data_IF_153217368753
#
_entry.id   IF_153217368753
#
_cell.length_a   1.000
_cell.length_b   1.000
_cell.length_c   1.000
_cell.angle_alpha   90.00
_cell.angle_beta   90.00
_cell.angle_gamma   90.00
#
_symmetry.space_group_name_H-M   'P 1'
#
loop_
_entity.id
_entity.type
_entity.pdbx_description
1 polymer ?
#
# COMPACT_ATOMS: atom_id res chain seq x y z
N UNK A 1 15.09 -0.54 -41.06
CA UNK A 1 15.74 -0.93 -39.65
C UNK A 1 14.93 0.30 -38.88
N UNK A 2 13.99 -0.66 -37.94
CA UNK A 2 12.77 0.57 -37.68
C UNK A 2 12.71 -0.35 -36.30
N UNK A 3 12.44 -1.67 -35.60
CA UNK A 3 12.13 -2.16 -34.81
C UNK A 3 13.08 -2.33 -33.46
N UNK A 4 14.31 -1.97 -33.58
CA UNK A 4 15.41 -1.35 -32.36
C UNK A 4 14.18 -0.01 -31.21
N UNK A 5 13.71 1.03 -31.80
CA UNK A 5 13.55 2.33 -31.05
C UNK A 5 12.40 1.62 -30.17
N UNK A 6 11.47 1.24 -30.56
CA UNK A 6 9.84 0.73 -29.88
C UNK A 6 10.25 -0.09 -28.48
N UNK A 7 11.27 -1.54 -29.19
CA UNK A 7 11.64 -2.23 -28.16
C UNK A 7 12.06 -1.66 -26.99
N UNK A 8 13.20 -0.96 -26.97
CA UNK A 8 14.18 -0.20 -26.29
C UNK A 8 13.49 0.77 -25.21
N UNK A 9 12.42 1.25 -25.74
CA UNK A 9 11.73 2.40 -25.09
C UNK A 9 10.59 2.03 -23.87
N UNK A 10 10.05 0.28 -24.53
CA UNK A 10 9.06 -0.18 -23.74
C UNK A 10 10.47 -1.26 -22.41
N UNK A 11 11.09 -1.74 -22.70
CA UNK A 11 12.07 -2.23 -21.54
C UNK A 11 12.18 -1.29 -20.31
N UNK A 12 12.59 0.06 -21.03
CA UNK A 12 13.07 1.17 -20.38
C UNK A 12 11.71 1.33 -18.97
N UNK A 13 10.44 1.56 -19.60
CA UNK A 13 9.40 1.97 -18.90
C UNK A 13 8.87 0.57 -17.53
N UNK A 14 9.22 -0.09 -18.50
CA UNK A 14 8.89 -1.28 -17.90
C UNK A 14 9.73 -1.83 -16.52
N UNK A 15 11.32 -1.61 -16.80
CA UNK A 15 12.52 -1.66 -15.70
C UNK A 15 12.34 -0.29 -14.84
N UNK A 16 11.42 0.88 -15.07
CA UNK A 16 11.34 2.19 -14.09
C UNK A 16 9.97 1.67 -13.30
N UNK A 17 9.06 1.25 -13.35
CA UNK A 17 7.60 0.58 -13.08
C UNK A 17 8.11 -0.24 -11.89
N UNK A 18 8.66 -1.24 -12.10
CA UNK A 18 9.26 -2.49 -11.34
C UNK A 18 10.19 -1.38 -10.06
N UNK A 19 11.23 -0.85 -10.34
CA UNK A 19 12.09 -0.26 -9.63
C UNK A 19 11.46 0.47 -8.81
N UNK A 20 10.47 1.35 -9.12
CA UNK A 20 9.49 2.16 -8.37
C UNK A 20 8.82 1.47 -6.97
N UNK A 21 8.34 0.43 -7.60
CA UNK A 21 7.46 -1.00 -6.70
C UNK A 21 8.42 -1.46 -5.89
N UNK A 22 9.55 -2.15 -6.25
CA UNK A 22 10.83 -2.73 -5.65
C UNK A 22 10.89 -1.63 -4.09
N UNK A 23 11.15 -0.08 -4.61
CA UNK A 23 11.61 1.00 -3.52
C UNK A 23 10.29 0.94 -2.94
N UNK A 24 9.13 1.27 -2.90
CA UNK A 24 7.64 1.17 -2.53
C UNK A 24 7.50 0.22 -1.13
N UNK A 25 7.86 -1.41 -1.94
CA UNK A 25 7.88 -2.30 -1.33
C UNK A 25 9.12 -2.52 0.13
N UNK A 26 10.18 -1.89 -0.13
CA UNK A 26 11.40 -2.15 0.80
C UNK A 26 11.00 -0.97 1.86
N UNK A 27 10.72 0.41 1.36
CA UNK A 27 9.68 1.31 2.36
C UNK A 27 9.15 1.31 2.93
N UNK A 28 7.88 0.05 2.74
CA UNK A 28 6.60 -0.54 3.84
C UNK A 28 7.24 -1.37 4.34
N UNK A 29 8.37 -2.20 4.23
CA UNK A 29 8.87 -3.42 4.80
C UNK A 29 9.00 -2.48 6.22
N UNK A 30 10.24 -1.67 6.09
CA UNK A 30 10.70 -1.07 7.31
C UNK A 30 9.84 -0.26 7.98
N UNK A 31 8.60 0.55 7.47
CA UNK A 31 8.48 1.20 8.22
C UNK A 31 7.11 0.05 8.70
N UNK A 32 6.68 -1.11 8.41
CA UNK A 32 5.89 -2.06 8.74
C UNK A 32 6.49 -2.58 10.26
N UNK A 33 8.10 -3.15 10.13
CA UNK A 33 9.00 -3.46 10.86
C UNK A 33 9.26 -2.60 11.81
N UNK A 34 8.84 -1.21 11.95
CA UNK A 34 9.24 -0.23 12.77
C UNK A 34 7.87 -0.44 13.32
N UNK A 35 6.90 0.10 12.83
CA UNK A 35 5.48 0.15 13.41
C UNK A 35 4.99 -1.04 14.54
N UNK A 36 5.76 -2.52 14.25
CA UNK A 36 5.69 -3.85 15.28
C UNK A 36 6.38 -3.25 16.07
N UNK A 37 7.97 -2.92 15.98
CA UNK A 37 8.37 -2.65 17.32
C UNK A 37 8.11 -1.40 18.36
N UNK A 38 7.61 -0.49 17.63
CA UNK A 38 7.06 0.74 18.11
C UNK A 38 5.66 0.15 18.81
N UNK A 39 5.19 -0.60 18.36
CA UNK A 39 3.63 -0.84 19.20
C UNK A 39 4.26 -1.88 20.58
N UNK A 40 4.92 -3.17 20.12
CA UNK A 40 5.77 -3.28 21.92
C UNK A 40 6.15 -2.58 22.47
N UNK A 41 7.02 -1.28 22.27
CA UNK A 41 7.17 -0.58 22.85
C UNK A 41 6.42 0.35 23.65
N UNK A 42 5.93 0.81 23.00
CA UNK A 42 4.42 1.87 23.55
C UNK A 42 3.99 0.99 24.12
N UNK A 43 3.52 -0.12 23.94
CA UNK A 43 2.21 -0.79 24.49
C UNK A 43 2.62 -1.07 26.19
N UNK A 44 4.07 -1.79 26.24
CA UNK A 44 4.98 -1.92 27.54
C UNK A 44 5.14 -0.36 28.21
N UNK A 45 5.35 0.41 27.52
CA UNK A 45 5.86 2.05 28.25
C UNK A 45 4.47 2.26 28.89
N UNK A 46 3.03 2.56 28.87
CA UNK A 46 2.06 2.66 28.87
C UNK A 46 1.43 1.70 29.93
N UNK A 47 1.84 0.81 30.00
CA UNK A 47 1.39 -0.11 31.34
C UNK A 47 0.03 -0.78 30.89
N UNK A 48 -0.01 -1.35 29.44
CA UNK A 48 -1.09 -1.42 28.71
C UNK A 48 -0.72 -3.16 28.68
N UNK A 49 -1.07 -4.09 28.93
CA UNK A 49 -1.27 -5.65 28.92
C UNK A 49 -0.80 -6.05 27.22
N UNK A 50 0.62 -6.81 27.06
CA UNK A 50 0.91 -7.09 25.83
C UNK A 50 -0.18 -8.25 25.58
N UNK A 51 -0.87 -7.47 23.98
CA UNK A 51 -1.26 -8.81 22.96
C UNK A 51 -2.92 -8.60 23.35
N UNK A 52 -3.18 -7.00 23.94
CA UNK A 52 -4.65 -6.80 24.00
C UNK A 52 -4.80 -5.85 22.43
N UNK A 53 -5.68 -6.41 21.50
CA UNK A 53 -6.14 -6.12 20.00
C UNK A 53 -6.35 -4.58 19.82
N UNK A 54 -5.21 -3.59 20.07
CA UNK A 54 -5.50 -2.15 19.87
C UNK A 54 -5.35 -1.86 18.39
N UNK A 55 -5.92 -0.71 18.24
CA UNK A 55 -6.22 -0.02 17.07
C UNK A 55 -4.09 -0.20 16.19
N UNK A 56 -3.53 0.37 17.14
CA UNK A 56 -2.46 0.13 16.52
C UNK A 56 -1.30 -1.20 16.14
N UNK A 57 -1.86 -2.34 16.58
CA UNK A 57 -1.21 -3.69 16.37
C UNK A 57 -1.68 -4.14 14.80
N UNK A 58 -3.14 -3.14 14.83
CA UNK A 58 -4.01 -3.03 13.03
C UNK A 58 -2.66 -2.38 11.78
N UNK A 59 -2.25 -1.66 12.63
CA UNK A 59 -1.52 -0.45 11.85
C UNK A 59 -0.43 -1.30 11.06
N UNK A 60 0.15 -2.21 11.96
CA UNK A 60 1.65 -3.19 11.82
C UNK A 60 1.30 -3.85 10.28
N UNK A 61 0.10 -4.99 10.62
CA UNK A 61 -0.36 -5.88 9.59
C UNK A 61 -1.13 -5.36 8.91
N UNK A 62 -1.62 -3.86 8.37
CA UNK A 62 -1.73 -3.05 7.39
C UNK A 62 -0.92 -2.84 6.45
N UNK A 63 -0.01 -2.39 7.46
CA UNK A 63 1.34 -1.43 6.56
C UNK A 63 2.08 -2.82 6.25
N UNK A 64 2.22 -4.12 7.09
CA UNK A 64 2.87 -5.34 5.90
C UNK A 64 1.95 -5.86 4.83
N UNK A 65 0.80 -5.97 5.04
CA UNK A 65 -0.27 -6.64 3.79
C UNK A 65 -0.45 -5.37 2.77
N UNK A 66 -0.89 -4.66 3.13
CA UNK A 66 -0.93 -3.46 1.85
C UNK A 66 -0.24 -3.06 1.13
N UNK A 67 1.43 -2.58 2.32
CA UNK A 67 1.99 -1.78 1.61
C UNK A 67 3.40 -3.05 0.95
N UNK A 68 3.49 -4.05 1.43
CA UNK A 68 4.71 -4.77 1.13
C UNK A 68 3.83 -6.03 0.35
N UNK A 69 2.79 -7.08 0.73
CA UNK A 69 2.81 -8.14 0.15
C UNK A 69 1.74 -8.02 -1.19
N UNK A 70 0.76 -7.22 -1.30
CA UNK A 70 0.38 -6.51 -2.53
C UNK A 70 0.70 -5.62 -3.44
N UNK A 71 1.67 -5.10 -3.33
CA UNK A 71 2.58 -4.83 -4.05
C UNK A 71 3.65 -5.25 -4.49
N UNK A 72 4.11 -6.58 -3.58
CA UNK A 72 4.90 -7.84 -3.85
C UNK A 72 4.12 -8.34 -5.35
N UNK A 73 2.61 -8.75 -5.08
CA UNK A 73 1.82 -9.22 -5.88
C UNK A 73 1.73 -8.54 -7.34
N UNK A 74 1.39 -6.86 -7.12
CA UNK A 74 1.71 -5.94 -8.10
C UNK A 74 2.89 -5.86 -8.96
N UNK A 75 3.72 -6.49 -8.38
CA UNK A 75 5.45 -6.56 -9.29
C UNK A 75 5.25 -7.53 -9.89
N UNK A 76 4.84 -8.80 -9.55
CA UNK A 76 5.68 -9.94 -9.72
C UNK A 76 4.10 -9.71 -10.99
N UNK A 77 2.55 -8.69 -11.60
CA UNK A 77 2.39 -8.63 -12.19
C UNK A 77 2.35 -8.12 -13.42
N UNK A 78 3.11 -7.11 -12.83
CA UNK A 78 3.98 -6.05 -13.45
C UNK A 78 4.92 -6.83 -14.56
N UNK A 79 5.76 -7.42 -13.91
CA UNK A 79 6.84 -8.58 -14.54
C UNK A 79 5.90 -9.62 -15.40
N UNK A 80 4.78 -10.34 -15.08
CA UNK A 80 4.31 -10.91 -16.08
C UNK A 80 3.12 -10.47 -17.40
N UNK A 81 2.89 -9.18 -16.95
CA UNK A 81 1.66 -8.55 -17.78
C UNK A 81 2.01 -7.19 -18.83
N UNK A 82 3.55 -6.59 -18.10
CA UNK A 82 3.76 -5.32 -18.41
C UNK A 82 2.49 -4.48 -18.30
N UNK A 83 1.86 -4.59 -17.03
CA UNK A 83 0.65 -3.66 -16.78
C UNK A 83 0.95 -2.01 -16.70
N UNK A 84 1.91 -1.78 -16.41
CA UNK A 84 3.06 -0.06 -16.78
C UNK A 84 2.78 0.36 -18.05
N UNK A 85 2.58 -0.42 -19.41
CA UNK A 85 2.51 -0.06 -20.35
C UNK A 85 0.89 1.07 -20.76
N UNK A 86 0.24 1.29 -19.71
CA UNK A 86 -1.01 1.57 -19.47
C UNK A 86 -1.13 2.68 -18.40
N UNK A 87 -1.88 3.94 -18.88
CA UNK A 87 -1.56 5.12 -17.93
C UNK A 87 -2.91 4.80 -16.82
N UNK A 88 -3.63 3.34 -16.92
CA UNK A 88 -4.54 3.27 -15.68
C UNK A 88 -3.36 2.73 -14.48
N UNK A 89 -2.27 2.15 -14.82
CA UNK A 89 -1.36 1.62 -13.73
C UNK A 89 -0.93 2.81 -12.83
N UNK A 90 -0.69 3.54 -13.64
CA UNK A 90 -0.06 5.07 -12.86
C UNK A 90 -1.27 5.74 -11.84
N UNK A 91 -2.54 5.79 -12.39
CA UNK A 91 -3.57 6.30 -11.39
C UNK A 91 -3.64 5.22 -10.36
N UNK A 92 -3.70 3.89 -10.83
CA UNK A 92 -3.94 3.14 -9.73
C UNK A 92 -2.39 3.02 -8.47
N UNK A 93 -0.96 3.24 -8.58
CA UNK A 93 -0.35 3.56 -8.17
C UNK A 93 -0.19 4.99 -7.15
N UNK A 94 -0.22 5.86 -7.42
CA UNK A 94 -0.95 6.91 -6.70
C UNK A 94 -1.64 6.69 -5.80
N UNK A 95 -3.32 6.58 -6.24
CA UNK A 95 -4.00 6.43 -5.03
C UNK A 95 -4.43 5.26 -4.39
N UNK A 96 -3.63 4.00 -4.77
CA UNK A 96 -3.61 2.97 -3.52
C UNK A 96 -2.60 3.17 -2.81
N UNK A 97 -1.63 4.31 -2.73
CA UNK A 97 -0.30 4.31 -1.96
C UNK A 97 -0.94 5.29 -1.26
N UNK A 98 -1.61 6.62 -1.75
CA UNK A 98 -1.80 7.30 -0.72
C UNK A 98 -3.28 7.03 0.11
N UNK A 99 -4.06 6.21 -0.35
CA UNK A 99 -4.89 5.08 0.48
C UNK A 99 -3.97 4.66 1.36
N UNK A 100 -3.35 3.60 0.98
CA UNK A 100 -2.82 2.76 2.65
C UNK A 100 -1.58 4.08 3.48
N UNK A 101 -1.19 5.07 3.03
CA UNK A 101 -0.35 5.85 3.75
C UNK A 101 -1.83 6.43 4.61
N UNK A 102 -2.32 6.61 3.68
CA UNK A 102 -3.71 7.28 4.73
C UNK A 102 -4.49 6.57 6.16
N UNK A 103 -5.03 5.27 5.86
CA UNK A 103 -5.45 4.33 6.57
C UNK A 103 -4.51 4.20 7.75
N UNK A 104 -3.25 3.59 7.02
CA UNK A 104 -1.96 3.67 8.59
C UNK A 104 -1.38 4.46 9.21
N UNK A 105 -1.62 5.76 9.05
CA UNK A 105 -1.39 7.18 9.51
C UNK A 105 -2.75 6.94 10.36
N UNK A 106 -3.62 7.08 10.16
CA UNK A 106 -5.22 6.92 10.76
C UNK A 106 -4.99 6.42 11.91
N UNK A 107 -4.66 4.53 11.83
CA UNK A 107 -4.81 3.87 12.28
C UNK A 107 -3.34 3.92 13.57
N UNK A 108 -2.13 4.77 13.18
CA UNK A 108 -1.24 4.76 13.77
C UNK A 108 -1.80 5.56 15.13
N UNK A 109 -2.33 7.04 14.60
CA UNK A 109 -2.77 7.60 15.69
C UNK A 109 -4.06 7.28 16.71
N UNK A 110 -5.18 6.99 16.07
CA UNK A 110 -5.86 6.11 16.78
C UNK A 110 -5.73 5.10 17.68
N UNK A 111 -4.58 4.43 17.41
CA UNK A 111 -4.24 3.71 18.32
C UNK A 111 -3.38 4.52 19.52
N UNK A 112 -2.48 5.58 18.93
CA UNK A 112 -2.23 6.09 19.86
C UNK A 112 -3.20 6.66 21.19
N UNK A 113 -4.29 7.10 20.44
CA UNK A 113 -5.29 7.85 21.41
C UNK A 113 -5.90 6.60 22.52
N UNK A 114 -6.21 5.79 21.53
CA UNK A 114 -6.41 4.36 22.41
C UNK A 114 -5.80 4.42 23.44
N UNK A 115 -4.69 3.83 23.42
CA UNK A 115 -3.58 3.54 24.55
C UNK A 115 -3.69 4.56 25.20
N UNK A 116 -3.66 5.55 24.80
CA UNK A 116 -3.65 6.93 26.19
C UNK A 116 -5.25 7.36 27.00
N UNK A 117 -6.06 6.41 26.66
CA UNK A 117 -7.41 5.96 27.31
C UNK A 117 -8.44 7.81 26.83
N UNK A 118 -7.87 8.56 25.43
CA UNK A 118 -8.55 9.30 25.37
C UNK A 118 -9.83 9.24 24.11
N UNK A 119 -10.63 10.05 24.25
CA UNK A 119 -11.99 9.42 23.06
C UNK A 119 -11.30 9.88 22.25
N UNK A 120 -11.87 8.78 20.97
CA UNK A 120 -11.72 9.34 19.76
C UNK A 120 -12.12 9.81 19.32
N UNK A 121 -12.37 10.81 18.05
CA UNK A 121 -13.24 11.76 17.52
C UNK A 121 -14.20 11.40 16.67
N UNK A 122 -15.04 11.56 16.25
CA UNK A 122 -15.91 11.04 15.69
C UNK A 122 -15.47 11.14 13.56
N UNK A 123 -14.55 12.62 13.73
CA UNK A 123 -13.83 12.85 12.64
C UNK A 123 -12.75 12.13 12.08
N UNK A 124 -11.85 11.19 13.23
CA UNK A 124 -10.87 10.45 13.04
C UNK A 124 -11.39 8.93 12.28
N UNK A 125 -12.51 8.40 12.48
CA UNK A 125 -13.57 7.66 11.95
C UNK A 125 -13.72 8.17 10.45
N UNK A 126 -14.08 8.68 10.08
CA UNK A 126 -14.79 9.68 8.90
C UNK A 126 -13.29 9.62 7.75
N UNK A 127 -11.83 10.14 8.54
CA UNK A 127 -11.00 10.64 7.49
C UNK A 127 -10.31 8.61 7.27
N UNK A 128 -10.56 8.18 8.11
CA UNK A 128 -10.06 6.51 8.22
C UNK A 128 -11.15 5.60 7.07
N UNK A 129 -12.03 6.08 7.25
CA UNK A 129 -13.14 5.68 5.74
C UNK A 129 -12.83 5.82 4.36
N UNK A 130 -12.01 7.26 3.95
CA UNK A 130 -11.58 8.00 2.69
C UNK A 130 -10.43 7.01 2.72
N UNK A 131 -9.35 6.93 3.44
CA UNK A 131 -8.34 5.82 3.16
C UNK A 131 -9.04 4.10 2.82
N UNK A 132 -9.95 3.48 3.39
CA UNK A 132 -10.71 2.67 3.14
C UNK A 132 -11.14 2.45 1.56
N UNK A 133 -11.88 3.99 1.29
CA UNK A 133 -12.47 3.95 -0.08
C UNK A 133 -10.97 4.61 -1.31
N UNK A 134 -10.55 4.79 -0.87
CA UNK A 134 -9.04 5.04 -1.84
C UNK A 134 -8.39 3.97 -1.78
N UNK A 135 -8.11 3.04 -1.10
CA UNK A 135 -7.48 1.90 -1.06
C UNK A 135 -8.65 0.95 -2.19
N UNK A 136 -9.62 0.71 -1.67
CA UNK A 136 -10.55 0.18 -2.67
C UNK A 136 -10.55 0.27 -4.05
N UNK A 137 -10.64 2.01 -4.20
CA UNK A 137 -10.98 2.45 -5.59
C UNK A 137 -9.37 1.95 -6.85
N UNK A 138 -8.40 2.10 -5.66
CA UNK A 138 -7.19 1.15 -5.97
C UNK A 138 -6.91 0.00 -6.73
N UNK A 139 -8.10 -1.17 -5.48
CA UNK A 139 -8.27 -1.84 -5.91
C UNK A 139 -8.82 -2.39 -7.38
N UNK A 140 -10.00 -1.51 -7.78
CA UNK A 140 -10.92 -1.65 -8.61
C UNK A 140 -9.83 -1.01 -9.99
N UNK A 141 -9.22 -0.08 -10.00
CA UNK A 141 -8.19 0.28 -10.87
C UNK A 141 -6.93 -0.79 -11.37
N UNK A 142 -6.60 -1.40 -10.26
CA UNK A 142 -6.03 -2.51 -11.09
C UNK A 142 -6.23 -3.63 -11.69
N UNK A 143 -7.61 -3.89 -11.14
CA UNK A 143 -8.39 -5.08 -11.81
C UNK A 143 -8.68 -5.05 -13.19
N UNK A 144 -9.59 -3.44 -13.51
CA UNK A 144 -9.65 -3.05 -14.67
C UNK A 144 -8.42 -2.87 -15.72
N UNK A 145 -7.00 -2.78 -15.27
CA UNK A 145 -5.88 -3.02 -15.84
C UNK A 145 -5.62 -3.87 -15.96
N UNK A 146 -5.48 -4.99 -14.89
CA UNK A 146 -5.25 -6.33 -15.46
C UNK A 146 -6.57 -6.90 -16.71
N UNK A 147 -8.04 -7.00 -16.30
CA UNK A 147 -8.31 -7.02 -17.57
C UNK A 147 -8.22 -6.57 -19.05
N UNK A 148 -8.28 -5.15 -18.92
CA UNK A 148 -7.82 -5.40 -20.38
C UNK A 148 -6.38 -4.94 -20.92
N UNK A 149 -5.25 -5.98 -20.22
CA UNK A 149 -4.14 -6.71 -20.89
C UNK A 149 -4.46 -8.24 -20.95
N UNK A 150 -5.02 -8.70 -20.41
CA UNK A 150 -5.78 -9.72 -20.65
C UNK A 150 -6.58 -10.53 -21.89
N UNK A 151 -7.31 -9.44 -22.08
CA UNK A 151 -8.53 -9.24 -22.95
C UNK A 151 -7.50 -8.69 -24.52
N UNK A 152 -6.38 -7.94 -24.28
CA UNK A 152 -6.07 -7.79 -25.57
C UNK A 152 -4.46 -8.56 -25.76
N UNK A 153 -4.36 -9.87 -24.62
CA UNK A 153 -3.32 -10.76 -25.60
C UNK A 153 -3.96 -11.79 -26.50
N UNK A 154 -5.25 -11.73 -26.85
CA UNK A 154 -6.29 -12.33 -27.30
C UNK A 154 -6.06 -11.68 -29.31
#
# INVERSE_FOLDING_TARGET
>A
MTTDTTTTTSRAVTRSAQLQLLTAVAVYTVLGLAAGVFYREFTKLNGFEEGMAGQLGLAHTHILTLGMIVLLIVLVLEKTFAVSTSRLFRWFFWIYNAGVVLTSSMLIWHGMLQVRGLESSKMIAGIAGLGHMLVGAGFVLLLISLFSRIRSEK
#
